data_IF_959426056630
#
_entry.id   IF_959426056630
#
_cell.length_a   1.000
_cell.length_b   1.000
_cell.length_c   1.000
_cell.angle_alpha   90.00
_cell.angle_beta   90.00
_cell.angle_gamma   90.00
#
_symmetry.space_group_name_H-M   'P 1'
#
loop_
_entity.id
_entity.type
_entity.pdbx_description
1 polymer ?
#
# COMPACT_ATOMS: atom_id res chain seq x y z
N UNK A 1 -5.75 -26.36 7.29
CA UNK A 1 -6.99 -25.48 6.98
C UNK A 1 -7.16 -25.88 5.25
N UNK A 2 -8.52 -26.49 5.32
CA UNK A 2 -8.74 -26.34 3.61
C UNK A 2 -8.93 -25.40 3.08
N UNK A 3 -8.41 -25.30 2.09
CA UNK A 3 -7.93 -24.06 1.11
C UNK A 3 -9.63 -24.98 -0.20
N UNK A 4 -10.67 -23.97 0.09
CA UNK A 4 -11.89 -24.30 -1.03
C UNK A 4 -11.00 -23.81 -2.56
N UNK A 5 -11.30 -25.26 -3.11
CA UNK A 5 -10.99 -24.89 -4.15
C UNK A 5 -11.35 -23.61 -5.58
N UNK A 6 -11.27 -23.04 -6.10
CA UNK A 6 -11.33 -21.79 -6.94
C UNK A 6 -12.41 -22.52 -7.86
N UNK A 7 -13.89 -22.01 -8.35
CA UNK A 7 -14.66 -21.87 -8.92
C UNK A 7 -14.07 -21.25 -10.56
N UNK A 8 -14.94 -21.90 -11.26
CA UNK A 8 -14.07 -21.90 -13.03
C UNK A 8 -14.99 -20.92 -13.27
N UNK A 9 -14.72 -20.02 -14.27
CA UNK A 9 -15.22 -18.81 -15.03
C UNK A 9 -15.89 -17.71 -14.45
N UNK A 10 -16.99 -16.53 -14.66
CA UNK A 10 -17.23 -15.33 -14.52
C UNK A 10 -17.32 -15.63 -12.60
N UNK A 11 -17.20 -16.71 -11.81
CA UNK A 11 -17.70 -17.14 -10.99
C UNK A 11 -16.51 -16.94 -10.25
N UNK A 12 -15.68 -17.21 -10.73
CA UNK A 12 -13.86 -16.75 -10.29
C UNK A 12 -13.54 -15.63 -10.11
N UNK A 13 -14.20 -14.49 -11.12
CA UNK A 13 -14.03 -12.97 -10.89
C UNK A 13 -14.71 -12.52 -9.88
N UNK A 14 -15.83 -13.19 -9.13
CA UNK A 14 -16.92 -12.82 -8.55
C UNK A 14 -15.93 -13.39 -6.92
N UNK A 15 -15.40 -14.35 -7.07
CA UNK A 15 -14.44 -14.90 -5.86
C UNK A 15 -13.41 -14.32 -5.97
N UNK A 16 -12.52 -13.91 -6.68
CA UNK A 16 -11.70 -12.65 -6.42
C UNK A 16 -11.74 -11.56 -5.96
N UNK A 17 -12.48 -10.40 -6.67
CA UNK A 17 -13.18 -9.56 -5.79
C UNK A 17 -13.37 -9.42 -4.38
N UNK A 18 -14.35 -10.75 -4.07
CA UNK A 18 -14.51 -10.71 -2.89
C UNK A 18 -13.49 -10.82 -1.84
N UNK A 19 -12.19 -12.20 -2.64
CA UNK A 19 -11.26 -12.10 -1.60
C UNK A 19 -10.49 -10.56 -1.19
N UNK A 20 -9.89 -9.81 -2.76
CA UNK A 20 -9.64 -8.49 -2.71
C UNK A 20 -10.44 -7.81 -1.63
N UNK A 21 -11.72 -7.72 -1.44
CA UNK A 21 -12.43 -6.89 -0.30
C UNK A 21 -12.27 -7.69 0.98
N UNK A 22 -12.08 -8.65 1.32
CA UNK A 22 -11.60 -9.36 2.60
C UNK A 22 -10.50 -8.85 2.77
N UNK A 23 -9.46 -8.70 1.94
CA UNK A 23 -7.90 -8.14 1.78
C UNK A 23 -7.67 -6.68 2.41
N UNK A 24 -8.40 -6.17 1.72
CA UNK A 24 -8.75 -4.43 1.81
C UNK A 24 -9.44 -3.81 3.41
N UNK A 25 -10.56 -5.03 4.09
CA UNK A 25 -10.76 -4.97 5.22
C UNK A 25 -9.94 -5.26 6.17
N UNK A 26 -8.81 -6.10 5.97
CA UNK A 26 -8.23 -7.03 6.80
C UNK A 26 -7.08 -5.66 6.68
N UNK A 27 -6.47 -4.93 6.01
CA UNK A 27 -5.64 -4.04 5.96
C UNK A 27 -5.67 -2.59 6.38
N UNK A 28 -7.01 -2.38 6.50
CA UNK A 28 -7.60 -0.80 7.08
C UNK A 28 -7.85 -1.65 8.65
N UNK A 29 -7.52 -2.69 9.18
CA UNK A 29 -7.55 -2.35 10.83
C UNK A 29 -5.89 -2.23 11.41
N UNK A 30 -5.03 -2.52 10.47
CA UNK A 30 -3.48 -2.27 10.67
C UNK A 30 -3.27 -0.40 10.84
N UNK A 31 -3.12 -0.33 11.87
CA UNK A 31 -2.68 1.00 12.25
C UNK A 31 -1.39 1.58 11.29
N UNK A 32 -0.79 0.76 11.15
CA UNK A 32 0.81 1.28 9.43
C UNK A 32 -0.57 2.00 8.19
N UNK A 33 -1.20 0.72 7.59
CA UNK A 33 -2.28 1.57 6.46
C UNK A 33 -3.19 2.62 6.71
N UNK A 34 -3.82 2.87 7.51
CA UNK A 34 -4.47 3.66 7.99
C UNK A 34 -3.88 5.34 8.15
N UNK A 35 -2.00 5.24 9.06
CA UNK A 35 -1.25 6.06 8.48
C UNK A 35 -1.15 6.34 7.09
N UNK A 36 -0.80 5.77 6.47
CA UNK A 36 -0.36 5.60 5.07
C UNK A 36 -1.63 6.18 4.55
N UNK A 37 -3.01 6.10 4.26
CA UNK A 37 -4.07 6.29 3.86
C UNK A 37 -4.00 8.11 4.29
N UNK A 38 -4.28 8.35 5.60
CA UNK A 38 -4.13 10.13 6.33
C UNK A 38 -2.58 10.56 5.06
N UNK A 39 -1.37 9.71 5.09
CA UNK A 39 -0.51 10.09 4.63
C UNK A 39 -0.80 10.63 2.93
N UNK A 40 -1.82 9.64 2.34
CA UNK A 40 -2.29 9.85 1.05
C UNK A 40 -3.04 10.56 0.80
N UNK A 41 -4.42 11.22 1.73
CA UNK A 41 -5.19 12.22 1.67
C UNK A 41 -4.48 14.03 2.01
N UNK A 42 -3.58 13.58 2.75
CA UNK A 42 -2.29 14.65 2.87
C UNK A 42 -1.86 15.01 1.67
N UNK A 43 -1.44 14.52 0.91
CA UNK A 43 -0.60 14.01 -0.76
C UNK A 43 -1.73 14.76 -2.17
N UNK A 44 -2.84 14.06 -1.39
CA UNK A 44 -4.12 14.71 -2.68
C UNK A 44 -4.32 16.36 -2.38
N UNK A 45 -4.67 16.28 -0.88
CA UNK A 45 -4.54 17.96 -0.49
C UNK A 45 -3.97 18.80 -0.87
N UNK A 46 -2.34 18.37 -1.23
CA UNK A 46 -1.10 19.09 -1.55
C UNK A 46 -1.30 18.85 -3.30
N UNK A 47 -1.93 18.45 -4.14
CA UNK A 47 -1.67 17.66 -5.05
C UNK A 47 -2.93 18.78 -5.86
N UNK A 48 -4.28 18.95 -5.04
CA UNK A 48 -4.85 19.72 -5.25
C UNK A 48 -5.12 21.36 -5.35
N UNK A 49 -4.18 21.86 -4.10
CA UNK A 49 -3.80 22.90 -3.54
C UNK A 49 -2.56 23.39 -4.70
N UNK A 50 -1.92 22.27 -5.12
CA UNK A 50 -0.96 23.12 -6.16
C UNK A 50 -1.32 23.39 -7.90
N UNK A 51 -2.84 22.77 -7.99
CA UNK A 51 -3.44 23.10 -8.70
C UNK A 51 -2.58 21.43 -9.77
N UNK A 52 -2.62 20.72 -9.39
CA UNK A 52 -1.73 19.72 -10.46
C UNK A 52 -2.68 19.01 -11.22
N UNK A 53 -2.42 19.47 -12.86
CA UNK A 53 -3.10 18.42 -14.32
C UNK A 53 -2.99 16.75 -13.86
N UNK A 54 -3.96 16.41 -14.66
CA UNK A 54 -4.35 15.00 -14.79
C UNK A 54 -3.52 14.12 -14.76
N UNK A 55 -2.22 14.23 -14.97
CA UNK A 55 -1.12 12.94 -15.55
C UNK A 55 -0.33 12.98 -13.49
N UNK A 56 -0.22 14.44 -13.26
CA UNK A 56 0.30 14.36 -11.59
C UNK A 56 -0.75 13.63 -11.21
N UNK A 57 -2.09 13.74 -10.82
CA UNK A 57 -3.00 12.52 -10.12
C UNK A 57 -2.87 10.98 -10.73
N UNK A 58 -2.74 11.35 -11.90
CA UNK A 58 -2.59 9.59 -12.39
C UNK A 58 -1.61 8.97 -11.92
N UNK A 59 -0.20 9.26 -11.67
CA UNK A 59 1.19 9.19 -10.94
C UNK A 59 1.29 8.62 -9.50
N UNK A 60 0.60 10.25 -9.02
CA UNK A 60 -0.02 9.69 -7.63
C UNK A 60 -0.92 8.58 -7.71
N UNK A 61 -1.79 8.21 -8.15
CA UNK A 61 -2.56 7.31 -7.97
C UNK A 61 -1.90 5.97 -8.34
N UNK A 62 -1.16 5.65 -9.03
CA UNK A 62 -0.59 4.76 -9.09
C UNK A 62 0.84 4.38 -7.94
N UNK A 63 1.21 5.29 -7.11
CA UNK A 63 2.30 5.26 -6.54
C UNK A 63 1.51 5.00 -5.05
N UNK A 64 0.94 5.29 -4.93
CA UNK A 64 -0.17 5.38 -3.78
C UNK A 64 -0.82 4.34 -3.68
N UNK A 65 -1.40 3.61 -4.78
CA UNK A 65 -2.01 2.04 -5.09
C UNK A 65 -0.62 0.78 -5.28
N UNK A 66 0.62 1.03 -5.56
CA UNK A 66 1.73 0.45 -5.06
C UNK A 66 2.21 0.32 -3.66
N UNK A 67 1.99 1.61 -2.75
CA UNK A 67 1.80 1.87 -1.48
C UNK A 67 1.31 0.68 -0.59
N UNK A 68 0.03 0.65 -1.08
CA UNK A 68 -0.81 -0.30 -0.41
C UNK A 68 -0.70 -1.42 -0.91
N UNK A 69 -0.67 -2.19 -2.00
CA UNK A 69 0.04 -3.57 -2.09
C UNK A 69 1.21 -3.72 -1.57
N UNK A 70 2.17 -2.94 -1.46
CA UNK A 70 3.31 -3.60 -0.24
C UNK A 70 2.82 -3.93 0.74
N UNK A 71 2.01 -2.72 1.59
CA UNK A 71 1.78 -2.97 2.86
C UNK A 71 0.89 -4.09 2.59
N UNK A 72 0.20 -4.27 1.81
CA UNK A 72 -0.70 -5.21 1.91
C UNK A 72 0.17 -6.92 2.06
N UNK A 73 1.44 -7.04 1.06
CA UNK A 73 2.35 -8.03 1.15
C UNK A 73 3.10 -7.72 2.54
N UNK A 74 3.75 -6.66 3.26
CA UNK A 74 4.48 -7.02 4.33
C UNK A 74 3.28 -7.62 5.78
N UNK A 75 1.90 -6.85 5.59
CA UNK A 75 1.18 -7.42 6.47
C UNK A 75 1.22 -8.95 6.32
N UNK A 76 1.06 -9.95 5.32
CA UNK A 76 1.07 -11.18 4.82
C UNK A 76 2.22 -11.77 5.12
N UNK A 77 3.21 -11.54 4.95
CA UNK A 77 4.89 -11.99 5.48
C UNK A 77 4.31 -11.98 6.97
N UNK A 78 3.81 -10.85 7.87
CA UNK A 78 3.89 -10.63 9.04
C UNK A 78 3.04 -11.87 9.72
N UNK A 79 1.78 -12.14 9.10
CA UNK A 79 0.94 -12.99 9.54
C UNK A 79 1.61 -14.37 9.43
N UNK A 80 2.10 -14.34 8.23
CA UNK A 80 2.99 -16.19 7.83
C UNK A 80 3.87 -16.35 9.13
N UNK A 81 5.19 -15.04 9.04
CA UNK A 81 5.62 -15.47 10.08
C UNK A 81 5.59 -15.85 11.28
N UNK A 82 4.04 -14.78 12.09
CA UNK A 82 3.90 -14.94 13.27
C UNK A 82 3.32 -16.69 13.10
N UNK A 83 2.97 -17.48 12.30
CA UNK A 83 2.43 -19.05 12.34
C UNK A 83 3.64 -19.51 12.03
N UNK A 84 4.33 -19.35 11.21
CA UNK A 84 5.34 -20.15 11.10
C UNK A 84 6.62 -20.25 12.29
N UNK A 85 6.83 -19.38 12.86
CA UNK A 85 7.29 -18.84 14.12
C UNK A 85 7.26 -18.10 15.02
N UNK A 86 6.39 -18.93 15.64
CA UNK A 86 5.74 -18.20 17.33
C UNK A 86 6.43 -17.87 18.27
N UNK A 87 7.62 -18.29 18.07
CA UNK A 87 8.78 -18.09 18.89
C UNK A 87 10.18 -17.05 18.83
N UNK A 88 11.02 -16.59 18.78
CA UNK A 88 11.94 -15.52 18.39
C UNK A 88 12.83 -16.53 17.47
N UNK A 89 13.02 -16.20 15.94
CA UNK A 89 13.61 -16.47 15.36
C UNK A 89 14.28 -15.39 14.39
N UNK A 90 15.86 -15.34 14.34
CA UNK A 90 16.61 -14.22 13.44
C UNK A 90 15.87 -13.96 11.80
N UNK A 91 15.77 -14.84 11.23
CA UNK A 91 15.36 -15.12 10.13
C UNK A 91 13.36 -14.89 10.00
N UNK A 92 12.74 -14.90 10.64
CA UNK A 92 11.53 -13.89 11.13
C UNK A 92 11.50 -12.51 11.09
N UNK A 93 12.93 -12.32 12.31
CA UNK A 93 13.36 -10.97 12.21
C UNK A 93 13.35 -10.49 10.90
N UNK A 94 14.42 -10.67 10.08
CA UNK A 94 14.66 -10.06 9.12
C UNK A 94 13.84 -10.01 8.10
N UNK A 95 12.96 -10.78 8.07
CA UNK A 95 11.83 -11.28 7.36
C UNK A 95 11.10 -9.67 6.91
N UNK A 96 10.33 -9.76 8.68
CA UNK A 96 9.85 -8.78 8.66
C UNK A 96 10.08 -7.18 8.45
N UNK A 97 11.90 -6.78 8.80
CA UNK A 97 12.32 -5.47 8.74
C UNK A 97 12.75 -5.34 7.26
N UNK A 98 13.02 -6.30 6.29
CA UNK A 98 12.64 -6.36 5.20
C UNK A 98 11.28 -6.00 3.92
N UNK A 99 9.98 -6.33 4.92
CA UNK A 99 9.05 -5.70 4.15
C UNK A 99 8.51 -4.49 4.98
N UNK A 100 8.87 -4.22 5.80
CA UNK A 100 8.68 -2.80 6.38
C UNK A 100 9.75 -1.59 6.13
N UNK A 101 10.91 -1.90 5.41
CA UNK A 101 11.69 -1.51 4.90
C UNK A 101 11.22 -1.18 3.19
N UNK A 102 10.38 -2.12 2.59
CA UNK A 102 10.07 -1.84 1.63
C UNK A 102 8.58 -0.50 1.28
N UNK A 103 7.75 -1.10 2.40
CA UNK A 103 6.42 0.07 2.78
C UNK A 103 7.95 1.38 2.92
N UNK A 104 8.40 1.51 3.78
CA UNK A 104 9.26 2.80 4.12
C UNK A 104 9.78 3.07 2.45
N UNK A 105 10.13 2.88 1.99
CA UNK A 105 11.00 3.27 0.37
C UNK A 105 9.84 3.68 -0.24
N UNK A 106 8.36 2.92 -0.24
CA UNK A 106 7.20 3.09 -1.14
C UNK A 106 6.77 4.73 -0.33
N UNK A 107 6.90 4.90 1.02
CA UNK A 107 6.22 5.88 1.43
C UNK A 107 7.20 7.06 0.88
N UNK A 108 8.63 6.91 0.83
CA UNK A 108 9.49 8.01 0.05
C UNK A 108 9.33 8.27 -0.66
N UNK A 109 9.27 7.43 -1.84
CA UNK A 109 8.78 7.51 -3.36
C UNK A 109 7.84 8.35 -3.32
N UNK A 110 6.39 8.15 -2.46
CA UNK A 110 5.49 8.89 -2.89
C UNK A 110 5.61 10.23 -2.45
N UNK A 111 6.04 10.49 -0.91
CA UNK A 111 6.50 11.83 -0.22
C UNK A 111 7.57 12.49 -1.39
N UNK A 112 8.19 12.29 -2.24
CA UNK A 112 9.00 12.73 -2.81
C UNK A 112 8.39 12.98 -4.48
N UNK A 113 7.54 12.69 -4.93
CA UNK A 113 6.79 12.88 -6.14
C UNK A 113 5.82 14.03 -5.75
N UNK A 114 5.38 13.56 -4.13
CA UNK A 114 4.03 15.09 -4.03
C UNK A 114 5.00 16.18 -3.73
N UNK A 115 6.41 15.99 -2.97
CA UNK A 115 7.69 17.28 -2.63
C UNK A 115 7.87 18.09 -4.16
N UNK A 116 8.00 16.76 -4.86
CA UNK A 116 8.95 17.63 -6.26
C UNK A 116 7.65 18.14 -7.04
N UNK A 117 6.40 18.05 -6.79
CA UNK A 117 5.06 18.79 -7.76
C UNK A 117 4.87 20.22 -6.92
N UNK A 118 5.08 19.67 -5.44
CA UNK A 118 4.60 21.28 -4.36
C UNK A 118 5.27 22.11 -5.02
N UNK A 119 6.79 21.28 -4.77
CA UNK A 119 8.11 22.72 -5.58
C UNK A 119 7.99 23.72 -6.70
N UNK A 120 7.22 22.80 -7.79
CA UNK A 120 7.13 23.18 -8.96
C UNK A 120 6.18 24.09 -9.11
N UNK A 121 5.00 23.86 -8.13
CA UNK A 121 3.88 24.70 -8.48
C UNK A 121 4.42 26.06 -7.60
N UNK A 122 5.38 25.94 -6.27
CA UNK A 122 5.45 27.27 -5.61
C UNK A 122 6.54 28.01 -6.89
N UNK A 123 7.10 27.20 -7.56
CA UNK A 123 7.87 28.04 -8.84
C UNK A 123 7.22 28.67 -10.20
N UNK A 124 6.10 29.11 -10.63
CA UNK A 124 4.97 28.75 -11.41
C UNK A 124 4.69 27.91 -12.62
N UNK A 125 5.41 26.33 -12.00
CA UNK A 125 5.74 25.49 -12.97
C UNK A 125 4.93 24.13 -12.84
N UNK A 126 3.08 24.08 -12.83
CA UNK A 126 2.70 22.74 -12.63
C UNK A 126 1.53 22.73 -13.62
#
# INVERSE_FOLDING_TARGET
MAVKPPRKGLWHMLDATAYSWAGLRRLLRETAARQELMGGAMGAALLFWAQAGAWHWLGFGVLFAALLAVEALNTAIEVVMDHVSPGWSEAARQAKDLGSLAVALMILANAGYIGAITLMALRGGV
#
